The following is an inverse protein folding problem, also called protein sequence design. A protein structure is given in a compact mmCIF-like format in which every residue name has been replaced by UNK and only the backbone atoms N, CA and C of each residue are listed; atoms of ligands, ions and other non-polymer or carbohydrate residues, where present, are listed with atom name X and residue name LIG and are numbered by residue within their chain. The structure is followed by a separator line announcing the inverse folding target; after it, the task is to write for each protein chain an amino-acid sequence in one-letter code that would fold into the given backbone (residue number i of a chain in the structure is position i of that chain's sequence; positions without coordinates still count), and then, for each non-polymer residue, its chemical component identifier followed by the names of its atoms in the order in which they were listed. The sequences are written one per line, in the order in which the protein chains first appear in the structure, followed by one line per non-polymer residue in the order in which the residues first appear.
data_IF_186397835044
#
_entry.id   IF_186397835044
#
_cell.length_a   1.000
_cell.length_b   1.000
_cell.length_c   1.000
_cell.angle_alpha   90.00
_cell.angle_beta   90.00
_cell.angle_gamma   90.00
#
_symmetry.space_group_name_H-M   'P 1'
#
loop_
_entity.id
_entity.type
_entity.pdbx_description
1 polymer ?
#
# COMPACT_ATOMS: atom_id res chain seq x y z
N UNK A 1 1.38 -8.25 -10.77
CA UNK A 1 0.86 -8.00 -9.49
C UNK A 1 -0.19 -6.28 -9.80
N UNK A 2 -1.31 -6.66 -9.53
CA UNK A 2 -2.19 -5.61 -9.21
C UNK A 2 -2.23 -4.72 -8.09
N UNK A 3 -2.20 -5.12 -7.27
CA UNK A 3 -2.28 -4.35 -6.14
C UNK A 3 -1.32 -4.03 -4.90
N UNK A 4 -1.17 -3.02 -4.24
CA UNK A 4 0.02 -3.01 -3.48
C UNK A 4 -0.19 -2.83 -2.12
N UNK A 5 0.31 -3.01 -1.49
CA UNK A 5 0.06 -2.70 0.66
C UNK A 5 0.60 -1.52 0.58
N UNK A 6 0.02 -0.92 1.68
CA UNK A 6 0.65 0.46 1.85
C UNK A 6 -0.17 1.07 3.73
N UNK A 7 -1.17 0.33 4.00
CA UNK A 7 -1.62 -0.30 5.71
C UNK A 7 -1.77 1.28 6.49
N UNK A 8 -2.31 2.77 5.32
CA UNK A 8 -2.46 3.91 5.89
C UNK A 8 -4.31 3.92 5.06
N UNK A 9 -4.16 5.33 5.85
CA UNK A 9 -5.98 5.57 4.57
C UNK A 9 -5.79 7.06 4.07
N UNK A 10 -6.62 6.80 3.05
CA UNK A 10 -6.32 8.06 1.95
C UNK A 10 -5.92 8.97 2.14
N UNK A 11 -5.57 9.59 3.59
CA UNK A 11 -5.03 11.05 4.34
C UNK A 11 -3.49 10.75 4.52
N UNK A 12 -3.01 9.46 4.36
CA UNK A 12 -1.68 8.95 4.85
C UNK A 12 -1.45 9.09 5.76
N UNK A 13 -2.50 8.50 6.90
CA UNK A 13 -2.39 8.44 8.39
C UNK A 13 -2.27 7.13 8.01
N UNK A 14 -1.02 6.32 9.51
CA UNK A 14 -1.31 4.77 9.90
C UNK A 14 -2.81 4.53 10.08
N UNK A 15 -3.30 3.05 9.86
CA UNK A 15 -4.38 2.02 10.04
C UNK A 15 -4.08 1.35 11.27
N UNK A 16 -4.64 1.34 11.55
CA UNK A 16 -4.27 -0.39 12.61
C UNK A 16 -4.55 -1.59 11.67
N UNK A 17 -5.41 -1.75 10.62
CA UNK A 17 -4.72 -2.61 9.74
C UNK A 17 -3.21 -2.89 9.01
N UNK A 18 -2.46 -3.36 9.51
CA UNK A 18 -0.82 -3.32 8.91
C UNK A 18 -0.47 -4.73 9.25
N UNK A 19 -0.89 -5.49 9.28
CA UNK A 19 -0.66 -6.84 9.52
C UNK A 19 0.10 -7.17 10.45
N UNK A 20 0.07 -6.66 11.93
CA UNK A 20 0.96 -6.24 13.05
C UNK A 20 2.24 -5.36 12.86
N UNK A 21 1.80 -4.41 12.06
CA UNK A 21 3.14 -3.93 11.86
C UNK A 21 3.84 -4.31 10.55
N UNK A 22 3.05 -5.12 9.97
CA UNK A 22 4.14 -5.50 8.41
C UNK A 22 5.37 -7.03 9.08
N UNK A 23 4.53 -7.83 10.61
CA UNK A 23 5.36 -8.47 11.21
C UNK A 23 5.18 -10.14 11.43
N UNK A 24 4.16 -10.06 10.52
CA UNK A 24 2.77 -11.23 10.44
C UNK A 24 2.00 -11.48 9.30
N UNK A 25 1.90 -12.72 9.02
CA UNK A 25 1.62 -13.31 7.48
C UNK A 25 0.82 -14.11 8.30
N UNK A 26 -0.67 -13.72 8.73
CA UNK A 26 -1.65 -14.59 9.37
C UNK A 26 -3.05 -14.11 8.37
N UNK A 27 -3.58 -15.13 8.43
CA UNK A 27 -5.16 -14.99 7.43
C UNK A 27 -6.35 -14.71 8.15
N UNK A 28 -5.90 -14.21 9.88
CA UNK A 28 -6.76 -13.73 10.81
C UNK A 28 -6.77 -12.45 10.80
N UNK A 29 -5.49 -12.01 10.39
CA UNK A 29 -5.25 -10.45 10.70
C UNK A 29 -5.13 -9.81 8.58
N UNK A 30 -5.22 -8.61 9.18
CA UNK A 30 -5.69 -7.77 7.77
C UNK A 30 -4.61 -6.78 7.68
N UNK A 31 -4.55 -6.34 6.31
CA UNK A 31 -3.63 -5.26 5.92
C UNK A 31 -5.17 -4.08 5.09
N UNK A 32 -4.20 -2.54 4.46
CA UNK A 32 -4.62 -1.86 3.79
C UNK A 32 -3.90 -2.20 2.86
N UNK A 33 -4.68 -2.34 1.29
CA UNK A 33 -3.45 -2.32 -0.06
C UNK A 33 -4.57 -1.29 -0.75
N UNK A 34 -4.45 -0.58 -1.62
CA UNK A 34 -4.80 -0.56 -2.96
C UNK A 34 -4.91 -1.14 -4.27
N UNK A 35 -5.77 -0.81 -5.40
CA UNK A 35 -5.16 -1.64 -6.84
C UNK A 35 -4.07 -0.39 -7.03
N UNK A 36 -3.19 -0.83 -8.18
CA UNK A 36 -2.46 -0.12 -8.61
C UNK A 36 -2.51 1.27 -9.91
N UNK A 37 -2.03 2.12 -9.71
CA UNK A 37 -2.77 3.06 -10.60
C UNK A 37 -3.10 2.96 -12.67
N UNK A 38 -4.15 2.85 -13.14
CA UNK A 38 -4.15 2.66 -14.51
C UNK A 38 -3.77 3.89 -15.33
N UNK A 39 -3.21 4.75 -14.36
CA UNK A 39 -2.48 6.12 -15.12
C UNK A 39 -3.77 7.48 -14.91
N UNK A 40 -4.99 7.10 -14.81
CA UNK A 40 -5.95 7.75 -14.59
C UNK A 40 -6.15 7.65 -13.07
N UNK A 41 -5.90 7.12 -12.29
CA UNK A 41 -6.36 7.27 -10.61
C UNK A 41 -5.36 7.25 -9.49
N UNK A 42 -5.42 7.73 -8.78
CA UNK A 42 -4.20 7.78 -7.82
C UNK A 42 -4.31 6.76 -6.99
N UNK A 43 -2.69 6.67 -6.41
CA UNK A 43 -2.31 5.26 -5.42
C UNK A 43 -3.38 5.11 -4.37
N UNK A 44 -4.06 5.98 -4.22
CA UNK A 44 -4.46 5.25 -2.93
C UNK A 44 -6.38 5.63 -3.21
N UNK A 45 -6.74 5.59 -4.57
CA UNK A 45 -8.39 5.87 -5.34
C UNK A 45 -9.23 4.76 -4.75
N UNK A 46 -8.61 3.34 -4.53
CA UNK A 46 -9.13 2.15 -4.40
C UNK A 46 -8.75 1.24 -3.23
N UNK A 47 -8.89 1.64 -2.13
CA UNK A 47 -8.27 0.98 -0.66
C UNK A 47 -9.38 -0.33 -0.33
N UNK A 48 -8.77 -1.35 -0.23
CA UNK A 48 -9.04 -2.59 0.34
C UNK A 48 -8.51 -2.93 1.48
N UNK A 49 -9.09 -3.67 2.75
CA UNK A 49 -8.88 -4.33 3.74
C UNK A 49 -8.70 -5.73 3.06
N UNK A 50 -7.64 -6.58 3.15
CA UNK A 50 -7.08 -8.23 2.52
C UNK A 50 -6.41 -9.08 3.94
N UNK A 51 -6.49 -9.70 3.66
CA UNK A 51 -5.79 -10.52 4.21
C UNK A 51 -4.56 -10.62 4.22
N UNK A 52 -3.68 -11.00 5.47
CA UNK A 52 -2.14 -10.78 5.58
C UNK A 52 -1.44 -11.96 5.37
N UNK A 53 -2.26 -13.35 4.59
CA UNK A 53 -1.76 -14.33 3.99
C UNK A 53 -1.37 -14.13 2.61
N UNK A 54 0.26 -14.29 2.32
CA UNK A 54 0.59 -14.27 0.83
C UNK A 54 0.09 -15.29 -0.22
N UNK A 55 -0.01 -16.62 0.76
CA UNK A 55 -0.77 -17.59 -0.13
C UNK A 55 -1.30 -17.17 -1.41
N UNK A 56 -2.33 -15.93 -1.14
CA UNK A 56 -3.31 -15.26 -1.92
C UNK A 56 -3.27 -14.08 -2.85
N UNK A 57 -1.64 -13.92 -2.55
CA UNK A 57 -1.64 -12.21 -2.77
C UNK A 57 -0.34 -11.88 -3.52
N UNK A 58 -0.23 -11.91 -4.84
CA UNK A 58 0.57 -11.38 -5.64
C UNK A 58 0.69 -9.82 -5.67
N UNK A 59 0.84 -9.40 -4.17
CA UNK A 59 1.14 -7.32 -4.26
C UNK A 59 2.02 -6.88 -4.22
N UNK A 60 2.29 -6.05 -4.76
CA UNK A 60 3.65 -5.02 -4.57
C UNK A 60 3.86 -4.07 -3.99
N UNK A 61 4.83 -3.65 -3.60
CA UNK A 61 5.41 -2.72 -2.22
C UNK A 61 6.49 -1.49 -3.54
N UNK A 62 5.94 -0.48 -2.96
CA UNK A 62 6.37 0.58 -3.56
C UNK A 62 7.63 1.47 -2.42
N UNK A 63 8.68 1.43 -2.49
CA UNK A 63 9.50 2.44 -2.24
C UNK A 63 9.92 3.24 -2.50
N UNK A 64 9.75 4.62 -2.17
CA UNK A 64 9.32 5.86 -2.30
C UNK A 64 11.16 6.32 -1.57
N UNK A 65 11.89 6.96 -2.67
CA UNK A 65 12.47 8.04 -2.30
C UNK A 65 12.19 9.23 -1.31
N UNK A 66 13.03 9.24 0.11
CA UNK A 66 12.78 9.85 1.40
C UNK A 66 12.89 11.23 0.95
N UNK A 67 14.86 11.87 -0.20
CA UNK A 67 14.57 13.13 -0.38
C UNK A 67 14.90 13.10 -1.74
N UNK A 68 13.30 13.48 -1.62
CA UNK A 68 13.05 14.36 -3.40
C UNK A 68 12.98 15.44 -2.85
N UNK A 69 13.63 16.11 -4.16
CA UNK A 69 13.47 17.75 -4.46
C UNK A 69 13.34 17.76 -5.65
N UNK A 70 12.71 19.18 -5.75
CA UNK A 70 12.26 19.59 -7.22
C UNK A 70 13.47 20.47 -7.86
N UNK A 71 14.17 20.28 -8.95
CA UNK A 71 14.68 20.44 -9.96
C UNK A 71 14.18 21.06 -10.63
N UNK A 72 14.15 22.83 -10.46
CA UNK A 72 14.01 23.49 -11.38
C UNK A 72 14.67 24.08 -12.54
N UNK A 73 14.60 23.57 -13.73
CA UNK A 73 15.61 23.95 -15.05
C UNK A 73 15.15 25.24 -15.00
N UNK A 74 15.87 26.35 -16.02
CA UNK A 74 15.72 27.78 -16.08
C UNK A 74 15.99 27.88 -17.82
#
# INVERSE_FOLDING_TARGET
FQYWWHGTYVNGTASSDTCHDWSRQDSSLSGIASRIPDGKHGLFHQQYTWPCSISDTNMGIFCIETNCQRINYH
#
